data_IF_976151828666
#
_entry.id   IF_976151828666
#
_cell.length_a   1.000
_cell.length_b   1.000
_cell.length_c   1.000
_cell.angle_alpha   90.00
_cell.angle_beta   90.00
_cell.angle_gamma   90.00
#
_symmetry.space_group_name_H-M   'P 1'
#
loop_
_entity.id
_entity.type
_entity.pdbx_description
1 polymer ?
#
# COMPACT_ATOMS: atom_id res chain seq x y z
N UNK A 1 -3.21 4.44 8.92
CA UNK A 1 -3.54 5.82 8.35
C UNK A 1 -2.51 7.17 8.66
N UNK A 2 -1.84 6.88 9.63
CA UNK A 2 -0.95 7.86 9.59
C UNK A 2 0.49 7.70 9.09
N UNK A 3 0.75 7.04 8.30
CA UNK A 3 1.67 6.62 7.28
C UNK A 3 1.46 7.18 5.78
N UNK A 4 -0.45 7.11 5.51
CA UNK A 4 -0.34 7.80 4.15
C UNK A 4 -0.99 9.30 4.22
N UNK A 5 -0.91 9.92 5.88
CA UNK A 5 -0.97 11.06 5.98
C UNK A 5 0.69 11.92 6.03
N UNK A 6 1.50 11.00 6.44
CA UNK A 6 3.06 11.66 5.91
C UNK A 6 3.48 11.09 4.76
N UNK A 7 2.78 10.48 3.57
CA UNK A 7 3.12 10.49 2.34
C UNK A 7 2.37 11.68 1.89
N UNK A 8 1.14 12.11 2.26
CA UNK A 8 0.54 13.38 1.79
C UNK A 8 1.04 14.52 1.78
N UNK A 9 1.94 14.74 3.02
CA UNK A 9 3.12 15.72 3.50
C UNK A 9 4.25 16.05 2.46
N UNK A 10 4.56 14.60 1.90
CA UNK A 10 5.07 14.40 1.21
C UNK A 10 5.17 14.44 0.06
N UNK A 11 3.79 15.27 -0.67
CA UNK A 11 3.33 14.93 -2.17
C UNK A 11 3.39 13.47 -2.62
N UNK A 12 3.48 12.75 -1.84
CA UNK A 12 3.05 11.10 -2.27
C UNK A 12 1.84 10.59 -2.30
N UNK A 13 1.29 9.70 -3.17
CA UNK A 13 0.57 9.06 -3.08
C UNK A 13 -0.11 8.73 -1.76
N UNK A 14 -1.17 9.29 -0.93
CA UNK A 14 -1.53 8.95 0.71
C UNK A 14 -1.63 7.18 1.09
N UNK A 15 -0.85 6.52 0.66
CA UNK A 15 -0.94 4.85 0.69
C UNK A 15 0.34 4.67 2.01
N UNK A 16 -0.14 4.01 3.14
CA UNK A 16 0.33 3.52 4.39
C UNK A 16 0.72 2.19 4.76
N UNK A 17 1.25 1.95 5.27
CA UNK A 17 1.41 0.08 5.48
C UNK A 17 2.33 0.02 6.83
N UNK A 18 1.98 -0.99 7.35
CA UNK A 18 2.88 -1.31 8.49
C UNK A 18 2.91 -2.93 8.41
N UNK A 19 3.32 -3.08 9.71
CA UNK A 19 3.67 -4.91 9.82
C UNK A 19 3.76 -5.27 11.34
N UNK A 20 2.91 -5.92 11.99
CA UNK A 20 2.60 -6.06 12.85
C UNK A 20 3.25 -7.88 13.24
N UNK A 21 4.45 -8.14 13.72
CA UNK A 21 4.44 -9.35 14.84
C UNK A 21 4.69 -9.55 16.25
N UNK A 22 4.03 -10.99 16.41
CA UNK A 22 3.77 -11.32 17.67
C UNK A 22 3.38 -9.83 18.74
N UNK A 23 2.28 -8.98 18.52
CA UNK A 23 1.80 -7.86 18.80
C UNK A 23 2.37 -6.29 18.87
N UNK A 24 3.53 -6.46 18.57
CA UNK A 24 4.02 -5.12 18.14
C UNK A 24 4.70 -5.07 16.79
N UNK A 25 4.49 -3.33 15.98
CA UNK A 25 4.79 -3.07 14.83
C UNK A 25 6.39 -3.16 15.03
N UNK A 26 6.53 -3.80 13.98
CA UNK A 26 8.13 -4.15 13.25
C UNK A 26 8.58 -3.30 12.34
N UNK A 27 7.71 -2.76 11.51
CA UNK A 27 7.56 -1.93 10.21
C UNK A 27 6.87 -1.14 10.49
N UNK A 28 7.02 0.16 9.60
CA UNK A 28 6.12 1.28 9.34
C UNK A 28 6.45 1.81 7.82
N UNK A 29 6.02 2.06 7.22
CA UNK A 29 6.11 2.91 5.57
C UNK A 29 4.83 3.33 5.40
N UNK A 30 5.29 4.70 4.40
CA UNK A 30 4.15 5.48 3.14
C UNK A 30 4.91 5.19 1.55
N UNK A 31 4.19 5.21 0.78
CA UNK A 31 4.51 5.01 -1.07
C UNK A 31 5.55 6.51 -0.96
N UNK A 32 6.89 6.33 -1.43
CA UNK A 32 7.77 7.01 -2.05
C UNK A 32 8.40 6.88 -3.16
N UNK A 33 7.40 6.30 -4.07
CA UNK A 33 7.76 6.26 -5.66
C UNK A 33 8.41 7.74 -6.74
N UNK A 34 7.93 8.45 -6.20
CA UNK A 34 8.53 10.03 -6.81
C UNK A 34 9.43 10.44 -5.98
N UNK A 35 9.69 10.61 -4.90
CA UNK A 35 10.39 11.13 -4.02
C UNK A 35 11.82 10.02 -4.64
N UNK A 36 11.86 8.54 -4.53
CA UNK A 36 13.41 8.00 -4.48
C UNK A 36 13.16 7.89 -6.49
N UNK A 37 12.28 8.15 -7.12
CA UNK A 37 12.31 7.48 -8.33
C UNK A 37 12.31 6.06 -8.61
N UNK A 38 11.53 5.20 -8.04
CA UNK A 38 11.28 3.76 -7.61
C UNK A 38 10.30 3.65 -7.83
N UNK A 39 9.95 2.75 -9.13
CA UNK A 39 8.00 2.53 -9.18
C UNK A 39 8.12 0.87 -8.29
N UNK A 40 8.17 0.51 -7.57
CA UNK A 40 8.64 -0.17 -6.89
C UNK A 40 8.06 -0.13 -5.29
N UNK A 41 8.70 1.39 -5.04
CA UNK A 41 8.71 1.81 -3.33
C UNK A 41 7.41 2.56 -3.03
N UNK A 42 6.26 1.14 -3.30
CA UNK A 42 4.84 1.28 -2.43
C UNK A 42 5.34 0.92 -1.04
N UNK A 43 4.44 1.66 -0.10
CA UNK A 43 4.13 1.45 1.08
C UNK A 43 4.22 -0.36 1.52
N UNK A 44 3.95 -1.01 1.00
CA UNK A 44 3.44 -2.58 1.02
C UNK A 44 4.96 -3.28 0.93
N UNK A 45 5.62 -2.65 0.06
CA UNK A 45 7.04 -3.12 -0.08
C UNK A 45 7.86 -2.21 0.93
N UNK A 46 8.21 -1.12 0.92
CA UNK A 46 8.71 -1.01 1.76
C UNK A 46 8.70 -1.38 3.37
N UNK A 47 7.48 -1.71 3.45
CA UNK A 47 7.17 -2.40 4.67
C UNK A 47 7.57 -3.69 4.51
N UNK A 48 7.96 -4.28 4.27
CA UNK A 48 8.29 -5.71 4.04
C UNK A 48 9.56 -6.15 3.97
N UNK A 49 10.53 -5.13 3.31
CA UNK A 49 11.63 -4.92 3.36
C UNK A 49 12.34 -4.50 5.08
N UNK A 50 11.66 -3.39 5.55
CA UNK A 50 12.02 -2.97 7.01
C UNK A 50 11.39 -4.31 7.43
N UNK A 51 10.50 -4.84 7.36
CA UNK A 51 9.83 -6.39 8.49
C UNK A 51 11.04 -7.95 8.78
N UNK A 52 11.58 -7.62 7.42
CA UNK A 52 12.21 -8.26 6.65
C UNK A 52 13.86 -8.47 7.46
N UNK A 53 14.15 -7.03 7.66
CA UNK A 53 15.85 -6.62 8.35
C UNK A 53 15.27 -6.85 9.53
N UNK A 54 14.42 -6.53 10.10
CA UNK A 54 14.03 -6.71 11.42
C UNK A 54 14.39 -7.59 12.07
N UNK A 55 13.81 -8.72 11.36
CA UNK A 55 13.41 -10.02 11.98
C UNK A 55 14.90 -10.80 11.26
N UNK A 56 15.61 -10.31 10.76
CA UNK A 56 16.65 -11.37 10.31
C UNK A 56 16.19 -12.32 9.06
N UNK A 57 15.03 -12.53 8.65
CA UNK A 57 14.64 -13.43 7.89
C UNK A 57 13.66 -12.67 6.56
N UNK A 58 13.66 -13.29 5.25
CA UNK A 58 12.89 -13.03 4.45
C UNK A 58 11.60 -13.66 4.58
N UNK A 59 11.64 -14.20 5.16
CA UNK A 59 9.68 -14.87 5.34
C UNK A 59 9.11 -13.93 6.89
N UNK A 60 7.98 -13.38 6.57
CA UNK A 60 7.41 -12.85 7.09
C UNK A 60 5.93 -13.96 8.03
N UNK A 61 6.74 -14.95 8.42
CA UNK A 61 5.73 -16.04 9.36
C UNK A 61 5.23 -15.74 10.23
N UNK A 62 4.02 -15.56 10.50
CA UNK A 62 3.30 -14.87 12.30
C UNK A 62 3.47 -13.09 11.73
N UNK A 63 3.41 -13.04 10.74
CA UNK A 63 3.57 -11.43 10.60
C UNK A 63 1.82 -11.04 9.88
N UNK A 64 1.63 -9.77 10.23
CA UNK A 64 0.18 -9.22 9.68
C UNK A 64 0.91 -7.86 9.55
N UNK A 65 0.52 -7.74 8.06
CA UNK A 65 0.56 -6.51 7.21
C UNK A 65 -1.24 -5.82 7.58
N UNK A 66 -0.81 -4.40 7.53
CA UNK A 66 -2.08 -3.34 7.28
C UNK A 66 -1.29 -2.54 6.37
N UNK A 67 -2.38 -2.25 5.61
CA UNK A 67 -2.47 -1.14 4.67
C UNK A 67 -3.76 -0.12 4.43
N UNK A 68 -3.89 0.70 3.77
CA UNK A 68 -4.80 1.72 3.71
C UNK A 68 -5.46 1.48 2.21
N UNK A 69 -5.06 1.17 1.55
CA UNK A 69 -5.91 0.61 0.40
C UNK A 69 -5.11 -1.36 -0.17
N UNK A 70 -6.47 -1.82 -0.60
CA UNK A 70 -6.02 -2.81 -1.50
C UNK A 70 -4.87 -3.17 -2.30
N UNK A 71 -3.84 -4.03 -1.82
CA UNK A 71 -2.63 -4.21 -2.53
C UNK A 71 -3.42 -4.63 -3.88
N UNK A 72 -1.77 -4.31 -4.83
CA UNK A 72 -1.71 -4.29 -6.19
C UNK A 72 -0.85 -5.43 -6.75
N UNK A 73 -1.04 -5.58 -8.19
CA UNK A 73 -0.36 -7.19 -8.40
C UNK A 73 1.58 -7.25 -7.92
N UNK A 74 2.01 -6.42 -7.65
CA UNK A 74 3.48 -6.43 -6.96
C UNK A 74 3.70 -6.61 -5.84
N UNK A 75 2.84 -5.85 -5.33
CA UNK A 75 2.25 -5.70 -2.93
C UNK A 75 1.87 -7.11 -3.09
N UNK A 76 0.97 -7.67 -3.64
CA UNK A 76 0.09 -8.80 -3.60
C UNK A 76 0.80 -9.92 -3.81
N UNK A 77 2.03 -10.34 -4.94
CA UNK A 77 2.66 -11.05 -5.22
C UNK A 77 3.86 -10.91 -4.31
N UNK A 78 4.34 -10.02 -3.93
CA UNK A 78 5.43 -9.73 -2.52
C UNK A 78 5.27 -10.40 -1.62
N UNK A 79 3.53 -9.92 -1.29
CA UNK A 79 3.24 -10.64 0.24
C UNK A 79 3.05 -12.13 0.23
N UNK A 80 2.68 -13.24 -1.09
CA UNK A 80 2.66 -14.32 -1.51
C UNK A 80 4.46 -14.88 -1.04
N UNK A 81 5.29 -13.93 -1.59
CA UNK A 81 6.49 -14.86 -1.91
C UNK A 81 7.32 -14.79 -0.13
N UNK A 82 6.76 -13.43 0.44
CA UNK A 82 7.49 -12.88 1.99
C UNK A 82 6.46 -14.54 2.73
N UNK A 83 5.65 -14.96 2.47
CA UNK A 83 4.57 -16.14 3.43
C UNK A 83 4.05 -15.34 4.40
N UNK A 84 3.31 -14.37 3.56
CA UNK A 84 2.88 -13.06 5.42
C UNK A 84 1.55 -14.16 5.59
N UNK A 85 1.45 -13.57 6.80
CA UNK A 85 0.09 -14.33 7.50
C UNK A 85 -1.09 -14.04 7.00
N UNK A 86 -2.08 -12.88 7.15
CA UNK A 86 -2.74 -12.20 7.38
C UNK A 86 -2.63 -11.12 6.81
N UNK A 87 -3.32 -10.20 6.54
CA UNK A 87 -3.56 -8.27 5.42
C UNK A 87 -4.62 -7.95 6.11
N UNK A 88 -4.96 -6.85 6.21
CA UNK A 88 -5.89 -6.15 6.51
C UNK A 88 -5.57 -4.72 5.50
N UNK A 89 -6.84 -4.44 5.24
CA UNK A 89 -6.94 -3.16 4.28
C UNK A 89 -7.99 -2.46 4.33
N UNK A 90 -7.54 -1.16 3.91
CA UNK A 90 -8.74 -0.02 3.86
C UNK A 90 -10.18 -0.08 2.73
N UNK A 91 -9.89 0.02 1.51
CA UNK A 91 -10.70 -0.06 0.73
C UNK A 91 -10.40 -1.17 -0.57
N UNK A 92 -11.03 -1.28 -1.20
CA UNK A 92 -11.35 -2.66 -2.07
C UNK A 92 -10.57 -1.27 -3.44
N UNK A 93 -10.17 -1.89 -4.36
CA UNK A 93 -9.79 -1.54 -5.55
C UNK A 93 -10.12 -2.67 -6.86
N UNK A 94 -11.09 -2.25 -7.76
CA UNK A 94 -12.31 -3.26 -8.26
C UNK A 94 -10.87 -2.84 -9.44
N UNK A 95 -10.15 -2.09 -9.90
CA UNK A 95 -9.27 -2.03 -11.20
C UNK A 95 -7.83 -2.64 -10.88
N UNK A 96 -7.65 -2.42 -10.04
CA UNK A 96 -5.78 -3.12 -9.26
C UNK A 96 -5.58 -3.53 -8.51
N UNK A 97 -6.79 -4.00 -7.87
CA UNK A 97 -7.11 -4.54 -6.17
C UNK A 97 -6.42 -6.09 -6.22
N UNK A 98 -5.65 -6.98 -5.86
CA UNK A 98 -5.21 -8.25 -6.14
C UNK A 98 -5.36 -9.03 -4.82
N UNK A 99 -6.28 -8.24 -4.09
CA UNK A 99 -7.17 -9.55 -3.05
C UNK A 99 -8.47 -9.60 -2.36
N UNK A 100 -8.81 -9.43 -4.03
CA UNK A 100 -10.44 -9.68 -3.74
C UNK A 100 -11.09 -8.44 -4.87
N UNK A 101 -10.54 -7.68 -5.08
CA UNK A 101 -11.23 -6.52 -5.69
C UNK A 101 -11.09 -7.33 -7.57
N UNK A 102 -10.16 -6.66 -8.16
CA UNK A 102 -9.51 -7.29 -9.73
C UNK A 102 -9.66 -9.02 -9.49
N UNK A 103 -9.03 -9.35 -8.55
CA UNK A 103 -8.51 -10.74 -8.73
C UNK A 103 -7.91 -10.98 -7.22
N UNK A 104 -7.61 -11.98 -6.65
CA UNK A 104 -6.90 -12.42 -5.56
C UNK A 104 -5.81 -13.45 -6.08
N UNK A 105 -4.64 -13.02 -5.93
CA UNK A 105 -3.40 -13.64 -5.60
C UNK A 105 -3.25 -14.33 -4.18
N UNK A 106 -3.77 -13.64 -3.37
CA UNK A 106 -3.33 -14.58 -1.52
C UNK A 106 -4.48 -15.59 -1.93
N UNK A 107 -4.94 -16.34 -2.89
CA UNK A 107 -5.26 -17.47 -3.50
C UNK A 107 -5.25 -17.74 -3.81
N UNK A 108 -4.14 -17.68 -4.83
CA UNK A 108 -4.15 -18.42 -6.29
C UNK A 108 -3.43 -19.82 -6.16
N UNK A 109 -4.50 -20.67 -7.00
CA UNK A 109 -4.78 -22.47 -6.36
C UNK A 109 -3.32 -22.95 -6.63
N UNK A 110 -2.45 -22.63 -7.85
CA UNK A 110 -1.05 -22.58 -8.19
C UNK A 110 0.07 -22.53 -7.13
N UNK A 111 -0.12 -21.67 -6.24
CA UNK A 111 0.36 -20.71 -5.09
C UNK A 111 1.09 -21.94 -3.99
N UNK A 112 2.53 -21.73 -3.56
CA UNK A 112 2.63 -22.50 -2.64
C UNK A 112 2.38 -21.73 -1.10
N UNK A 113 1.99 -21.03 -1.25
CA UNK A 113 1.75 -20.10 0.16
C UNK A 113 -0.07 -19.28 -0.05
N UNK A 114 -0.83 -19.29 0.44
CA UNK A 114 -1.70 -18.56 0.84
C UNK A 114 -2.21 -17.49 2.10
N UNK A 115 -2.90 -16.93 1.97
CA UNK A 115 -3.33 -16.07 3.52
C UNK A 115 -4.57 -15.41 2.96
N UNK A 116 -5.31 -15.36 3.87
CA UNK A 116 -6.89 -14.11 4.13
C UNK A 116 -6.39 -12.77 3.95
N UNK A 117 -7.08 -11.81 3.52
CA UNK A 117 -7.04 -11.02 3.35
C UNK A 117 -8.70 -10.52 3.87
N UNK A 118 -8.64 -9.42 4.82
CA UNK A 118 -9.62 -8.64 5.40
C UNK A 118 -10.23 -7.13 4.74
N UNK A 119 -10.77 -6.66 4.20
CA UNK A 119 -10.92 -5.13 3.84
C UNK A 119 -11.56 -4.63 4.93
N UNK A 120 -12.29 -3.04 4.20
CA UNK A 120 -12.76 -2.19 5.47
C UNK A 120 -12.29 -1.52 6.00
N UNK A 121 -11.02 -1.97 6.55
CA UNK A 121 -10.46 -0.96 7.90
C UNK A 121 -10.27 0.37 7.30
N UNK A 122 -11.14 1.43 8.23
CA UNK A 122 -11.18 2.39 8.38
C UNK A 122 -11.14 2.90 6.43
N UNK A 123 -12.58 2.24 6.19
CA UNK A 123 -12.69 2.51 4.41
C UNK A 123 -13.11 3.91 3.71
N UNK A 124 -13.99 4.16 4.92
CA UNK A 124 -14.33 5.70 3.87
C UNK A 124 -12.65 6.48 4.45
N UNK A 125 -12.44 6.85 5.69
CA UNK A 125 -11.22 8.12 5.74
C UNK A 125 -9.95 7.28 4.72
N UNK A 126 -9.80 6.18 3.90
CA UNK A 126 -8.83 6.08 3.58
C UNK A 126 -8.97 6.24 2.13
N UNK A 127 -10.32 5.88 1.87
CA UNK A 127 -10.68 6.42 0.37
C UNK A 127 -11.07 8.07 0.05
N UNK A 128 -11.43 8.76 1.07
CA UNK A 128 -11.31 10.17 1.52
C UNK A 128 -9.98 10.76 1.07
N UNK A 129 -9.08 10.42 1.52
CA UNK A 129 -7.64 11.07 1.59
C UNK A 129 -7.06 10.65 0.24
N UNK A 130 -7.39 9.35 -0.38
CA UNK A 130 -6.94 9.45 -1.94
C UNK A 130 -7.20 9.74 -2.56
N UNK A 131 -8.90 10.08 -2.54
CA UNK A 131 -9.43 10.85 -3.63
C UNK A 131 -8.99 12.33 -3.52
N UNK A 132 -9.24 13.01 -2.20
CA UNK A 132 -9.11 14.43 -1.85
C UNK A 132 -7.54 14.45 -2.86
N UNK A 133 -6.27 14.01 -2.26
CA UNK A 133 -5.20 13.42 -3.12
C UNK A 133 -5.31 13.81 -4.69
N UNK A 134 -5.93 13.35 -4.89
CA UNK A 134 -6.18 13.15 -6.58
C UNK A 134 -6.82 14.10 -7.24
N UNK A 135 -8.02 14.96 -6.43
CA UNK A 135 -8.11 16.00 -7.06
C UNK A 135 -7.35 17.63 -6.64
N UNK A 136 -6.83 17.57 -5.51
CA UNK A 136 -5.71 18.77 -5.72
C UNK A 136 -4.79 18.27 -6.74
N UNK A 137 -4.21 16.95 -7.14
CA UNK A 137 -3.43 17.03 -8.02
C UNK A 137 -4.09 17.81 -9.82
N UNK A 138 -5.22 17.17 -9.87
CA UNK A 138 -6.00 17.24 -11.19
C UNK A 138 -6.18 19.04 -11.25
N UNK A 139 -6.06 19.69 -9.60
CA UNK A 139 -6.73 21.07 -9.84
C UNK A 139 -5.39 21.53 -9.93
N UNK A 140 -3.94 21.81 -9.73
CA UNK A 140 -2.41 22.05 -9.74
C UNK A 140 -2.23 21.73 -10.99
N UNK A 141 -2.74 20.35 -12.08
CA UNK A 141 -2.14 20.48 -13.25
C UNK A 141 -3.10 21.90 -13.94
N UNK A 142 -4.54 21.73 -13.93
CA UNK A 142 -5.14 22.67 -14.62
C UNK A 142 -4.60 23.76 -14.50
N UNK A 143 -4.19 24.70 -13.24
CA UNK A 143 -3.70 25.44 -12.87
C UNK A 143 -2.45 26.56 -14.02
N UNK A 144 -1.79 25.06 -13.40
CA UNK A 144 -0.47 25.03 -14.24
C UNK A 144 -0.62 25.67 -16.46
N UNK A 145 -1.25 24.35 -16.58
CA UNK A 145 -1.62 24.54 -18.15
C UNK A 145 -2.24 25.97 -18.39
N UNK A 146 -3.15 26.77 -17.61
CA UNK A 146 -3.71 28.15 -17.69
C UNK A 146 -2.96 29.21 -17.68
N UNK A 147 -1.83 28.88 -16.68
CA UNK A 147 -0.36 29.87 -16.50
C UNK A 147 0.46 29.76 -18.21
N UNK A 148 0.42 28.64 -18.43
CA UNK A 148 1.63 28.24 -19.67
C UNK A 148 1.16 28.93 -21.09
N UNK A 149 -0.73 29.00 -21.18
CA UNK A 149 -1.16 29.61 -22.22
C UNK A 149 -1.37 31.23 -22.48
N UNK A 150 -0.86 31.73 -21.04
CA UNK A 150 -0.99 33.01 -20.77
C UNK A 150 0.08 33.88 -21.10
N UNK A 151 1.21 32.95 -21.40
CA UNK A 151 2.53 33.92 -21.25
C UNK A 151 2.31 33.48 -22.93
#
# INVERSE_FOLDING_TARGET
YNQALLAWEKDEVPIGAGIVHEGAIIASAFNQTRSTNDPSAHAEMLAICQASNSLGDWRLNNCILYVTKEPCPMCAGALVVARIQKVYFGFIDTKMGCLGGATNLGQLPESNHKFEAVGGILEKENHALLNAFFEKKRSEKKNQTAEDLST
#
